data_IF_517576653405
#
_entry.id   IF_517576653405
#
_cell.length_a   1.000
_cell.length_b   1.000
_cell.length_c   1.000
_cell.angle_alpha   90.00
_cell.angle_beta   90.00
_cell.angle_gamma   90.00
#
_symmetry.space_group_name_H-M   'P 1'
#
loop_
_entity.id
_entity.type
_entity.pdbx_description
1 polymer ?
#
# COMPACT_ATOMS: atom_id res chain seq x y z
N UNK A 1 -7.66 -7.59 -21.88
CA UNK A 1 -7.97 -7.29 -20.97
C UNK A 1 -6.57 -7.06 -20.10
N UNK A 2 -6.79 -6.12 -19.10
CA UNK A 2 -5.61 -5.57 -18.83
C UNK A 2 -5.13 -6.52 -18.02
N UNK A 3 -3.61 -7.17 -18.11
CA UNK A 3 -3.10 -7.90 -17.44
C UNK A 3 -1.89 -6.97 -16.08
N UNK A 4 -2.84 -7.61 -14.87
CA UNK A 4 -1.99 -6.58 -13.70
C UNK A 4 -0.80 -7.34 -13.82
N UNK A 5 -0.22 -8.20 -13.84
CA UNK A 5 0.93 -8.72 -13.30
C UNK A 5 2.12 -8.34 -14.18
N UNK A 6 1.45 -8.45 -16.01
CA UNK A 6 2.26 -8.10 -16.71
C UNK A 6 2.65 -6.64 -16.52
N UNK A 7 1.23 -5.74 -16.61
CA UNK A 7 1.78 -4.33 -16.14
C UNK A 7 2.21 -3.72 -15.21
N UNK A 8 2.04 -4.22 -14.03
CA UNK A 8 3.12 -4.13 -12.40
C UNK A 8 4.47 -4.22 -12.75
N UNK A 9 4.68 -5.66 -13.62
CA UNK A 9 5.94 -5.96 -13.88
C UNK A 9 6.80 -4.80 -14.75
N UNK A 10 5.87 -4.33 -16.25
CA UNK A 10 6.56 -3.50 -16.89
C UNK A 10 6.47 -1.75 -16.54
N UNK A 11 5.68 -1.51 -15.10
CA UNK A 11 5.20 -0.14 -14.99
C UNK A 11 6.59 0.35 -13.43
N UNK A 12 6.51 -1.05 -12.86
CA UNK A 12 7.15 -1.04 -11.49
C UNK A 12 8.18 -1.77 -11.57
N UNK A 13 8.58 -1.99 -12.50
CA UNK A 13 10.09 -2.81 -13.02
C UNK A 13 11.37 -1.84 -12.00
N UNK A 14 11.43 -2.16 -11.16
CA UNK A 14 12.91 -1.57 -10.33
C UNK A 14 13.82 -1.74 -11.31
N UNK A 15 14.22 -0.17 -11.93
CA UNK A 15 15.44 -0.01 -12.87
C UNK A 15 17.08 0.86 -12.13
N UNK A 16 16.94 0.62 -10.63
CA UNK A 16 18.50 0.92 -10.21
C UNK A 16 19.35 0.62 -11.15
N UNK A 17 19.88 1.65 -11.46
CA UNK A 17 21.07 1.46 -13.00
C UNK A 17 21.96 0.58 -11.88
N UNK A 18 22.69 1.22 -10.69
CA UNK A 18 23.84 0.33 -9.60
C UNK A 18 22.98 -0.50 -8.85
N UNK A 19 23.80 -1.34 -8.59
CA UNK A 19 23.65 -2.43 -7.28
C UNK A 19 24.32 -0.93 -6.45
N UNK A 20 23.77 -1.91 -4.85
CA UNK A 20 24.48 -1.15 -3.73
C UNK A 20 25.76 -0.76 -3.94
N UNK A 21 26.83 -1.74 -3.98
CA UNK A 21 27.70 -2.70 -4.00
C UNK A 21 28.50 -1.25 -5.19
N UNK A 22 27.88 -1.10 -5.94
CA UNK A 22 28.70 -0.60 -7.24
C UNK A 22 28.31 1.12 -7.00
N UNK A 23 27.79 1.85 -6.01
CA UNK A 23 27.65 3.35 -5.87
C UNK A 23 29.21 3.36 -5.53
N UNK A 24 29.64 4.67 -5.56
CA UNK A 24 30.72 5.20 -5.22
C UNK A 24 30.57 6.46 -4.51
N UNK A 25 29.15 6.57 -3.92
CA UNK A 25 29.33 8.07 -3.35
C UNK A 25 27.20 7.70 -2.52
N UNK A 26 27.67 8.87 -1.56
CA UNK A 26 26.20 8.62 -1.31
C UNK A 26 25.15 9.17 -1.78
N UNK A 27 25.31 10.12 -2.94
CA UNK A 27 24.54 10.97 -3.47
C UNK A 27 24.32 9.79 -4.66
N UNK A 28 24.97 9.06 -5.11
CA UNK A 28 24.54 7.62 -6.10
C UNK A 28 23.56 6.99 -5.02
N UNK A 29 23.71 6.53 -3.83
CA UNK A 29 22.86 5.92 -2.94
C UNK A 29 21.87 6.05 -3.15
N UNK A 30 21.52 7.19 -2.25
CA UNK A 30 20.11 8.34 -2.19
C UNK A 30 19.56 8.38 -3.51
N UNK A 31 19.99 8.50 -4.72
CA UNK A 31 19.52 8.59 -6.36
C UNK A 31 18.47 7.22 -6.10
N UNK A 32 19.51 6.14 -5.72
CA UNK A 32 19.02 4.60 -5.84
C UNK A 32 17.75 4.55 -5.01
N UNK A 33 18.13 5.22 -3.78
CA UNK A 33 16.88 4.95 -2.92
C UNK A 33 15.83 6.22 -3.20
N UNK A 34 15.61 6.49 -3.95
CA UNK A 34 14.62 7.87 -4.27
C UNK A 34 14.02 7.25 -5.45
N UNK A 35 14.60 6.70 -6.79
CA UNK A 35 13.70 5.73 -7.36
C UNK A 35 13.09 4.45 -6.99
N UNK A 36 13.85 4.14 -6.14
CA UNK A 36 12.80 2.92 -4.96
C UNK A 36 11.44 3.01 -4.08
N UNK A 37 11.78 4.07 -3.55
CA UNK A 37 10.80 4.66 -3.09
C UNK A 37 9.73 5.57 -4.11
N UNK A 38 9.61 6.11 -4.93
CA UNK A 38 8.86 6.66 -5.84
C UNK A 38 7.93 5.53 -6.13
N UNK A 39 8.85 4.26 -6.63
CA UNK A 39 8.20 3.08 -7.05
C UNK A 39 7.27 2.31 -5.68
N UNK A 40 7.39 2.28 -4.34
CA UNK A 40 6.93 1.97 -3.48
C UNK A 40 5.86 3.04 -3.35
N UNK A 41 5.86 4.05 -2.90
CA UNK A 41 4.91 5.40 -3.26
C UNK A 41 3.30 5.24 -4.36
N UNK A 42 4.32 4.82 -5.56
CA UNK A 42 3.44 4.00 -6.77
C UNK A 42 2.21 3.22 -6.45
N UNK A 43 3.45 2.03 -5.68
CA UNK A 43 2.28 0.73 -5.58
C UNK A 43 1.44 0.90 -4.01
N UNK A 44 1.77 1.65 -3.58
CA UNK A 44 0.59 2.35 -2.04
C UNK A 44 -0.24 2.89 -3.03
N UNK A 45 -0.16 3.84 -3.82
CA UNK A 45 -1.71 4.68 -4.55
C UNK A 45 -2.38 3.43 -5.49
N UNK A 46 -1.30 2.84 -5.76
CA UNK A 46 -1.95 1.17 -6.66
C UNK A 46 -3.32 0.78 -5.33
N UNK A 47 -2.09 -0.06 -4.13
CA UNK A 47 -3.10 -0.65 -3.27
C UNK A 47 -4.28 0.04 -3.15
N UNK A 48 -4.29 1.32 -2.84
CA UNK A 48 -5.35 2.07 -2.28
C UNK A 48 -6.59 2.57 -3.15
N UNK A 49 -6.32 1.81 -4.28
CA UNK A 49 -7.36 2.02 -5.41
C UNK A 49 -8.38 0.88 -5.16
N UNK A 50 -7.32 -0.48 -4.90
CA UNK A 50 -8.18 -1.91 -4.54
C UNK A 50 -8.90 -1.82 -3.13
N UNK A 51 -8.53 -1.18 -2.39
CA UNK A 51 -8.82 -0.87 -1.21
C UNK A 51 -10.42 -0.04 -1.53
N UNK A 52 -10.27 0.86 -1.99
CA UNK A 52 -11.24 1.84 -2.09
C UNK A 52 -12.23 1.59 -3.07
N UNK A 53 -11.84 0.08 -3.67
CA UNK A 53 -12.88 -0.45 -4.64
C UNK A 53 -13.60 -1.33 -3.66
N UNK A 54 -13.07 -2.17 -2.72
CA UNK A 54 -13.95 -2.82 -1.94
C UNK A 54 -14.72 -2.76 -0.77
N UNK A 55 -14.62 -1.50 -0.82
CA UNK A 55 -16.39 -0.93 -0.20
C UNK A 55 -17.52 -0.89 -0.70
N UNK A 56 -17.64 -1.37 -2.09
CA UNK A 56 -18.53 -1.95 -3.01
C UNK A 56 -19.05 -2.84 -2.52
N UNK A 57 -18.47 -3.73 -1.89
CA UNK A 57 -18.96 -5.32 -1.15
C UNK A 57 -19.06 -5.27 0.27
N UNK A 58 -18.79 -4.17 1.18
CA UNK A 58 -19.06 -4.05 2.52
C UNK A 58 -20.55 -3.79 2.57
N UNK A 59 -20.83 -4.54 3.56
CA UNK A 59 -22.62 -3.54 3.58
C UNK A 59 -22.57 -2.85 5.22
N UNK A 60 -21.37 -2.86 5.90
CA UNK A 60 -21.84 -2.03 7.37
C UNK A 60 -20.02 -1.86 7.79
N UNK A 61 -20.52 -1.35 9.10
CA UNK A 61 -18.87 -0.80 9.57
C UNK A 61 -17.86 -2.13 9.98
N UNK A 62 -18.76 -3.14 10.37
CA UNK A 62 -17.90 -4.34 10.82
C UNK A 62 -17.40 -5.25 10.27
N UNK A 63 -18.00 -4.91 8.72
CA UNK A 63 -17.25 -5.80 7.28
C UNK A 63 -16.50 -4.52 6.80
N UNK A 64 -16.49 -3.67 7.23
CA UNK A 64 -15.17 -2.37 7.19
C UNK A 64 -13.88 -3.03 8.01
N UNK A 65 -14.44 -2.64 8.95
CA UNK A 65 -13.24 -3.01 10.14
C UNK A 65 -12.72 -4.47 9.99
N UNK A 66 -13.27 -5.61 10.01
CA UNK A 66 -13.07 -6.89 9.73
C UNK A 66 -11.77 -7.04 9.99
N UNK A 67 -12.32 -7.35 11.86
CA UNK A 67 -11.02 -7.41 12.76
C UNK A 67 -9.95 -9.01 12.18
N UNK A 68 -10.46 -9.56 11.98
CA UNK A 68 -9.38 -10.93 11.83
C UNK A 68 -8.58 -11.13 10.44
N UNK A 69 -9.40 -10.03 9.27
CA UNK A 69 -8.95 -9.87 8.37
C UNK A 69 -7.38 -9.08 8.55
N UNK A 70 -7.73 -8.07 9.30
CA UNK A 70 -6.70 -6.89 9.82
C UNK A 70 -5.33 -7.62 10.31
N UNK A 71 -6.01 -8.38 11.78
CA UNK A 71 -4.72 -9.44 12.17
C UNK A 71 -4.22 -10.09 11.44
N UNK A 72 -4.72 -10.46 10.25
CA UNK A 72 -4.01 -11.24 9.63
C UNK A 72 -3.45 -10.97 8.64
N UNK A 73 -3.59 -9.82 7.83
CA UNK A 73 -3.06 -9.10 6.87
C UNK A 73 -1.39 -8.32 8.07
N UNK A 74 -1.36 -7.83 9.21
CA UNK A 74 -0.83 -7.68 10.13
C UNK A 74 0.46 -8.60 10.17
N UNK A 75 0.01 -9.80 10.68
CA UNK A 75 0.92 -10.93 11.01
C UNK A 75 1.48 -11.72 9.54
N UNK A 76 1.10 -11.56 8.86
CA UNK A 76 1.12 -12.25 7.29
C UNK A 76 2.85 -11.13 6.44
N UNK A 77 2.21 -9.92 7.02
CA UNK A 77 3.20 -8.65 6.02
C UNK A 77 4.41 -9.12 6.72
N UNK A 78 4.58 -8.87 8.69
CA UNK A 78 5.55 -9.25 8.72
C UNK A 78 6.53 -10.58 8.78
N UNK A 79 5.56 -11.28 8.68
CA UNK A 79 6.37 -12.49 8.04
C UNK A 79 7.15 -12.60 6.69
N UNK A 80 6.45 -11.59 5.62
CA UNK A 80 6.78 -11.71 4.60
C UNK A 80 8.28 -10.85 4.56
N UNK A 81 8.26 -10.28 5.36
CA UNK A 81 9.16 -8.65 5.80
C UNK A 81 10.53 -9.80 6.22
N UNK A 82 9.97 -10.33 6.86
CA UNK A 82 11.40 -11.98 7.64
C UNK A 82 12.26 -12.59 7.33
N UNK A 83 11.40 -13.16 6.22
CA UNK A 83 11.90 -13.40 4.97
C UNK A 83 13.34 -12.88 4.39
N UNK A 84 12.29 -11.34 4.09
CA UNK A 84 13.37 -10.78 3.18
C UNK A 84 14.53 -9.73 4.14
N UNK A 85 14.72 -10.55 5.02
CA UNK A 85 15.70 -9.92 5.85
C UNK A 85 15.05 -8.57 7.04
N UNK A 86 14.09 -8.18 6.72
CA UNK A 86 13.89 -7.12 6.83
C UNK A 86 13.03 -7.18 8.89
N UNK A 87 13.18 -6.46 9.34
CA UNK A 87 12.67 -6.47 10.63
C UNK A 87 10.88 -6.47 10.86
N UNK A 88 10.80 -7.54 11.46
CA UNK A 88 9.43 -8.46 11.62
C UNK A 88 8.40 -6.93 11.94
N UNK A 89 8.93 -6.72 13.82
CA UNK A 89 8.07 -6.13 13.92
C UNK A 89 8.27 -4.28 13.71
N UNK A 90 8.75 -3.63 12.84
CA UNK A 90 8.78 -2.81 12.27
C UNK A 90 7.55 -2.50 11.42
N UNK A 91 7.66 -3.85 10.42
CA UNK A 91 6.71 -3.70 9.48
C UNK A 91 5.23 -4.21 9.86
N UNK A 92 5.24 -4.98 11.20
CA UNK A 92 3.56 -5.34 11.55
C UNK A 92 3.13 -3.78 11.91
N UNK A 93 4.08 -2.60 12.55
CA UNK A 93 3.71 -1.34 13.07
C UNK A 93 3.29 -0.83 11.56
N UNK A 94 4.04 -0.77 10.19
CA UNK A 94 3.94 -0.14 9.19
C UNK A 94 2.74 -0.10 8.97
N UNK A 95 2.49 -1.87 8.88
CA UNK A 95 0.93 -2.23 8.25
C UNK A 95 -0.04 -2.20 8.97
N UNK A 96 0.06 -1.91 10.38
CA UNK A 96 -0.94 -1.90 11.73
C UNK A 96 -1.29 -0.11 11.25
N UNK A 97 -0.29 0.72 11.50
CA UNK A 97 -1.07 2.38 10.66
C UNK A 97 -1.69 2.07 9.28
N UNK A 98 -1.01 1.50 8.27
CA UNK A 98 -1.65 1.61 6.99
C UNK A 98 -2.89 1.25 6.87
N UNK A 99 -2.90 0.33 7.74
CA UNK A 99 -4.48 -0.64 7.37
C UNK A 99 -5.51 0.54 8.43
N UNK A 100 -5.36 0.64 9.57
CA UNK A 100 -6.10 1.39 10.46
C UNK A 100 -6.49 3.01 9.16
N UNK A 101 -5.26 3.43 9.05
CA UNK A 101 -5.59 4.56 7.92
C UNK A 101 -6.90 4.71 6.77
N UNK A 102 -6.93 3.31 5.87
CA UNK A 102 -7.10 2.65 5.18
C UNK A 102 -8.98 2.17 5.26
N UNK A 103 -8.68 1.64 6.62
CA UNK A 103 -10.15 1.50 7.45
C UNK A 103 -10.94 2.75 7.65
N UNK A 104 -10.03 3.60 7.80
CA UNK A 104 -11.09 4.80 8.27
C UNK A 104 -11.03 5.54 6.79
N UNK A 105 -10.65 5.53 5.78
CA UNK A 105 -10.78 5.83 4.52
C UNK A 105 -12.14 5.03 4.18
N UNK A 106 -12.49 3.66 4.09
CA UNK A 106 -13.03 3.05 3.92
C UNK A 106 -14.63 3.18 4.69
N UNK A 107 -14.45 3.95 6.01
CA UNK A 107 -15.43 3.98 6.75
C UNK A 107 -16.28 5.17 6.02
N UNK A 108 -14.93 6.65 5.57
CA UNK A 108 -15.70 7.74 4.77
C UNK A 108 -16.48 7.65 3.54
N UNK A 109 -15.67 6.45 2.48
CA UNK A 109 -16.65 6.03 1.38
C UNK A 109 -17.74 4.89 1.82
N UNK A 110 -18.05 4.60 2.96
CA UNK A 110 -19.08 3.45 3.36
C UNK A 110 -20.32 4.77 3.33
N UNK A 111 -19.98 5.79 4.14
CA UNK A 111 -21.14 6.74 4.68
C UNK A 111 -21.26 7.76 3.37
N UNK A 112 -20.72 7.55 2.37
CA UNK A 112 -21.11 8.63 1.24
C UNK A 112 -21.74 8.17 0.47
N UNK A 113 -21.50 6.37 0.54
CA UNK A 113 -22.30 5.47 -0.55
C UNK A 113 -23.79 6.07 -0.51
N UNK A 114 -24.17 6.29 0.21
CA UNK A 114 -25.99 6.81 -0.04
C UNK A 114 -25.83 8.40 -0.77
N UNK A 115 -25.11 8.77 -0.52
CA UNK A 115 -25.06 10.55 -1.32
C UNK A 115 -24.21 10.78 -2.42
N UNK A 116 -23.76 9.51 -2.59
CA UNK A 116 -22.97 9.67 -4.15
C UNK A 116 -21.29 9.65 -3.55
N UNK A 117 -20.74 10.34 -3.95
CA UNK A 117 -18.89 10.54 -3.79
C UNK A 117 -18.31 11.57 -2.94
N UNK A 118 -18.18 10.83 -1.84
CA UNK A 118 -17.83 11.98 -0.94
C UNK A 118 -16.57 13.17 -1.02
N UNK A 119 -17.19 14.16 -0.66
CA UNK A 119 -16.44 14.95 -1.24
C UNK A 119 -15.00 15.11 -0.45
N UNK A 120 -14.81 14.50 0.70
CA UNK A 120 -13.17 14.30 1.91
C UNK A 120 -12.70 13.78 0.83
N UNK A 121 -13.06 12.77 0.08
CA UNK A 121 -12.09 11.99 -0.96
C UNK A 121 -11.83 12.76 -1.86
N UNK A 122 -12.17 13.22 -2.63
CA UNK A 122 -11.72 14.32 -3.69
C UNK A 122 -10.91 15.18 -2.96
N UNK A 123 -10.76 15.91 -2.00
CA UNK A 123 -10.29 16.92 -1.83
C UNK A 123 -8.66 16.60 -0.58
N UNK A 124 -8.55 15.22 -0.92
CA UNK A 124 -7.49 14.78 -0.48
C UNK A 124 -5.99 14.89 -2.24
N UNK A 125 -6.95 15.42 -3.27
CA UNK A 125 -6.11 14.73 -3.76
C UNK A 125 -5.17 16.00 -4.34
#
# INVERSE_FOLDING_TARGET
MYDLKTNIKKQHQLNPVKSPSECNSKEEIREQIDLIDQEIIFLFATRFQYVSEIVRFKKDKESVVAQDRKDHVIKVRGEWAEKHGLDKNTFEQIYRFLVDHNIGKELELLEGKGIGCPDSYREVD
#
